data_IF_673304158772
#
_entry.id   IF_673304158772
#
_cell.length_a   1.000
_cell.length_b   1.000
_cell.length_c   1.000
_cell.angle_alpha   90.00
_cell.angle_beta   90.00
_cell.angle_gamma   90.00
#
_symmetry.space_group_name_H-M   'P 1'
#
loop_
_entity.id
_entity.type
_entity.pdbx_description
1 polymer ?
#
# COMPACT_ATOMS: atom_id res chain seq x y z
N UNK A 1 11.09 4.07 10.60
CA UNK A 1 10.03 4.23 10.12
C UNK A 1 8.70 3.09 10.01
N UNK A 2 7.98 3.00 11.34
CA UNK A 2 7.06 2.07 11.48
C UNK A 2 6.29 1.20 10.34
N UNK A 3 5.69 0.38 9.85
CA UNK A 3 4.93 0.12 8.77
C UNK A 3 3.89 -0.78 9.63
N UNK A 4 2.66 -0.43 9.23
CA UNK A 4 1.38 -1.17 9.86
C UNK A 4 0.83 -1.44 8.67
N UNK A 5 -0.21 -2.49 8.82
CA UNK A 5 -1.11 -3.44 7.98
C UNK A 5 -2.60 -3.47 8.38
N UNK A 6 -3.48 -3.15 7.31
CA UNK A 6 -4.73 -3.60 8.12
C UNK A 6 -4.95 -4.87 7.30
N UNK A 7 -5.95 -5.29 8.54
CA UNK A 7 -6.45 -6.82 8.17
C UNK A 7 -6.81 -7.20 6.43
N UNK A 8 -7.06 -5.94 5.66
CA UNK A 8 -7.71 -5.79 4.17
C UNK A 8 -6.49 -6.20 3.05
N UNK A 9 -5.46 -5.18 3.84
CA UNK A 9 -3.95 -5.84 3.69
C UNK A 9 -3.74 -6.44 3.09
N UNK A 10 -3.36 -7.17 4.42
CA UNK A 10 -2.53 -8.58 4.87
C UNK A 10 -3.45 -9.66 4.28
N UNK A 11 -4.75 -9.36 4.06
CA UNK A 11 -5.70 -10.48 3.45
C UNK A 11 -5.17 -10.71 1.98
N UNK A 12 -5.32 -9.47 1.13
CA UNK A 12 -4.92 -9.41 -0.37
C UNK A 12 -3.38 -9.96 -0.60
N UNK A 13 -2.34 -9.46 0.55
CA UNK A 13 -1.17 -9.88 0.16
C UNK A 13 -0.60 -11.16 0.53
N UNK A 14 -1.45 -12.06 1.39
CA UNK A 14 -1.31 -13.48 1.84
C UNK A 14 -2.16 -14.06 0.67
N UNK A 15 -3.13 -13.70 -0.11
CA UNK A 15 -3.76 -14.48 -1.45
C UNK A 15 -2.86 -14.25 -2.68
N UNK A 16 -1.85 -13.49 -2.55
CA UNK A 16 -1.11 -13.11 -4.02
C UNK A 16 -0.82 -14.57 -4.40
N UNK A 17 -0.92 -14.99 -5.77
CA UNK A 17 -0.40 -16.27 -6.03
C UNK A 17 1.40 -16.37 -6.71
N UNK A 18 1.44 -15.05 -7.14
CA UNK A 18 2.77 -14.89 -7.22
C UNK A 18 3.72 -14.76 -6.61
N UNK A 19 4.62 -15.24 -6.10
CA UNK A 19 6.03 -15.08 -5.25
C UNK A 19 6.77 -14.40 -5.53
N UNK A 20 7.14 -13.96 -6.84
CA UNK A 20 7.80 -13.13 -7.03
C UNK A 20 7.58 -11.40 -6.97
N UNK A 21 5.78 -11.63 -7.01
CA UNK A 21 5.52 -10.43 -6.68
C UNK A 21 5.21 -9.90 -5.30
N UNK A 22 4.91 -11.14 -4.37
CA UNK A 22 5.03 -11.19 -2.60
C UNK A 22 6.67 -10.36 -2.83
N UNK A 23 7.68 -11.06 -2.99
CA UNK A 23 9.01 -10.62 -2.90
C UNK A 23 8.80 -9.23 -2.89
N UNK A 24 8.37 -8.84 -4.65
CA UNK A 24 8.80 -7.12 -5.19
C UNK A 24 8.42 -6.69 -4.03
N UNK A 25 7.09 -6.65 -3.65
CA UNK A 25 6.35 -6.23 -2.33
C UNK A 25 6.92 -6.05 -1.02
N UNK A 26 7.46 -7.17 -0.60
CA UNK A 26 8.20 -6.89 0.34
C UNK A 26 9.52 -6.06 0.44
N UNK A 27 10.40 -6.48 -0.20
CA UNK A 27 11.78 -5.52 -0.53
C UNK A 27 10.95 -3.62 -0.78
N UNK A 28 9.71 -3.44 -1.04
CA UNK A 28 9.41 -2.15 -1.15
C UNK A 28 8.63 -1.75 0.47
N UNK A 29 8.47 -2.76 1.07
CA UNK A 29 8.02 -2.37 2.55
C UNK A 29 9.12 -1.92 3.11
N UNK A 30 10.64 -2.68 2.88
CA UNK A 30 11.35 -2.66 3.79
C UNK A 30 12.17 -1.68 3.62
N UNK A 31 11.60 -0.87 1.82
CA UNK A 31 12.44 0.31 1.99
C UNK A 31 11.66 1.68 2.72
N UNK A 32 10.70 0.70 3.22
CA UNK A 32 9.52 2.55 3.61
C UNK A 32 10.09 2.18 5.35
N UNK A 33 10.46 1.23 5.45
CA UNK A 33 10.79 1.00 6.62
C UNK A 33 12.24 1.59 7.53
N UNK A 34 12.74 1.49 6.61
CA UNK A 34 13.88 2.82 6.20
C UNK A 34 14.00 3.90 6.29
N UNK A 35 12.48 4.39 5.70
CA UNK A 35 11.78 5.87 5.51
C UNK A 35 12.24 6.57 4.06
N UNK A 36 12.38 5.25 3.21
CA UNK A 36 12.47 5.32 1.68
C UNK A 36 11.45 5.35 1.05
N UNK A 37 10.28 6.16 0.79
CA UNK A 37 9.33 6.09 0.33
C UNK A 37 9.19 5.37 -0.95
N UNK A 38 10.42 6.52 -1.88
CA UNK A 38 10.54 6.34 -2.79
C UNK A 38 9.43 7.29 -3.68
N UNK A 39 8.81 6.98 -5.63
CA UNK A 39 8.29 7.68 -5.76
C UNK A 39 6.43 7.06 -5.53
N UNK A 40 5.74 8.13 -5.23
CA UNK A 40 4.31 8.10 -4.96
C UNK A 40 3.71 9.30 -5.25
N UNK A 41 2.33 8.70 -5.34
CA UNK A 41 0.78 9.64 -6.21
C UNK A 41 0.28 9.77 -4.42
N UNK A 42 -0.50 10.83 -4.53
CA UNK A 42 -1.25 11.51 -3.32
C UNK A 42 -2.53 11.68 -3.88
N UNK A 43 -3.26 11.39 -3.36
CA UNK A 43 -5.20 11.84 -3.24
C UNK A 43 -5.73 12.21 -2.11
N UNK A 44 -6.13 12.62 -1.77
CA UNK A 44 -6.61 12.81 -0.74
C UNK A 44 -6.52 12.44 0.33
N UNK A 45 -5.48 12.85 1.11
CA UNK A 45 -4.31 12.19 2.16
C UNK A 45 -4.45 10.69 2.41
N UNK A 46 -4.55 9.85 0.57
CA UNK A 46 -3.59 8.33 0.97
C UNK A 46 -2.58 8.92 -0.13
N UNK A 47 -1.87 8.01 -0.14
CA UNK A 47 -0.66 7.92 -1.17
C UNK A 47 -0.63 6.55 -1.95
N UNK A 48 -0.13 6.23 -3.23
CA UNK A 48 0.18 5.03 -4.40
C UNK A 48 1.17 4.33 -4.56
N UNK A 49 1.67 3.65 -4.13
CA UNK A 49 3.27 3.33 -4.38
C UNK A 49 2.82 2.53 -6.11
N UNK A 50 3.20 2.25 -6.97
CA UNK A 50 3.54 1.50 -8.04
C UNK A 50 5.07 0.10 -7.93
N UNK A 51 4.18 -0.89 -8.09
CA UNK A 51 5.23 -2.04 -7.98
C UNK A 51 5.71 -2.34 -9.78
N UNK A 52 6.65 -1.86 -9.88
CA UNK A 52 6.81 -2.11 -12.16
C UNK A 52 7.32 -3.42 -11.80
N UNK A 53 5.90 -4.43 -11.83
CA UNK A 53 5.52 -5.90 -12.08
C UNK A 53 4.71 -6.32 -12.74
N UNK A 54 4.23 -7.39 -13.34
CA UNK A 54 3.46 -8.36 -13.73
C UNK A 54 2.00 -7.45 -14.08
N UNK A 55 1.06 -7.30 -13.65
CA UNK A 55 -0.15 -6.68 -14.07
C UNK A 55 0.09 -4.96 -13.62
N UNK A 56 1.00 -4.54 -13.12
CA UNK A 56 1.32 -3.68 -12.48
C UNK A 56 0.73 -3.62 -10.70
N UNK A 57 0.92 -3.89 -9.39
CA UNK A 57 0.88 -4.10 -8.19
C UNK A 57 0.83 -2.21 -7.69
N UNK A 58 -0.35 -2.22 -6.77
CA UNK A 58 -0.19 -0.94 -6.42
C UNK A 58 -0.32 -1.15 -5.34
N UNK A 59 0.51 -0.53 -4.15
CA UNK A 59 -0.24 -0.37 -2.64
C UNK A 59 -0.66 1.40 -1.67
N UNK A 60 -1.63 0.82 -1.59
CA UNK A 60 -2.33 2.48 -0.66
C UNK A 60 -2.13 2.61 0.46
N UNK A 61 -1.34 3.64 1.19
CA UNK A 61 -1.02 3.92 2.08
C UNK A 61 -1.72 5.18 2.81
N UNK A 62 -1.57 5.53 3.69
CA UNK A 62 -1.57 6.63 4.41
C UNK A 62 -0.50 6.85 5.55
N UNK A 63 -0.04 7.99 5.88
CA UNK A 63 1.19 8.59 6.69
C UNK A 63 0.44 9.26 7.74
N UNK A 64 0.63 8.59 9.03
CA UNK A 64 0.39 8.92 10.14
C UNK A 64 0.96 10.72 10.71
N UNK A 65 2.25 9.97 10.88
CA UNK A 65 2.80 11.32 10.67
C UNK A 65 4.42 10.94 10.17
N UNK A 66 5.27 11.87 10.76
CA UNK A 66 6.80 11.53 10.14
C UNK A 66 7.30 9.92 10.32
N UNK A 67 6.48 9.38 11.25
CA UNK A 67 7.28 7.78 11.73
C UNK A 67 6.36 6.50 11.63
N UNK A 68 5.51 7.01 10.90
CA UNK A 68 4.28 5.72 10.84
C UNK A 68 3.56 5.69 9.46
N UNK A 69 3.81 4.51 8.63
CA UNK A 69 2.64 4.49 7.54
C UNK A 69 2.33 3.39 7.60
N UNK A 70 0.79 3.51 7.51
CA UNK A 70 -0.30 2.50 7.77
C UNK A 70 -0.34 1.73 5.67
N UNK A 71 -0.47 0.86 6.05
CA UNK A 71 -0.78 -0.26 4.25
C UNK A 71 -2.44 -0.13 4.62
N UNK A 72 -2.81 0.36 3.80
CA UNK A 72 -4.30 0.20 3.49
C UNK A 72 -4.98 -0.85 2.79
N UNK A 73 -4.89 -1.38 1.73
CA UNK A 73 -5.15 -1.70 0.80
C UNK A 73 -4.36 -2.07 -0.47
N UNK A 74 -4.79 -3.37 -1.22
CA UNK A 74 -3.51 -3.27 -2.53
C UNK A 74 -4.51 -3.98 -3.42
N UNK A 75 -3.76 -3.70 -4.87
CA UNK A 75 -4.81 -4.20 -5.97
C UNK A 75 -3.57 -3.71 -7.15
N UNK A 76 -4.24 -3.63 -8.72
CA UNK A 76 -3.63 -3.95 -8.96
C UNK A 76 -3.87 -2.61 -10.60
N UNK A 77 -3.27 -2.78 -11.48
CA UNK A 77 -3.69 -1.76 -12.78
C UNK A 77 -5.20 -1.78 -13.03
N UNK A 78 -5.65 -2.96 -12.99
CA UNK A 78 -6.83 -3.29 -13.70
C UNK A 78 -8.50 -3.03 -12.27
N UNK A 79 -7.91 -2.63 -10.94
CA UNK A 79 -8.47 -2.64 -9.85
C UNK A 79 -8.35 -1.06 -9.37
N UNK A 80 -7.76 -0.28 -10.00
CA UNK A 80 -7.09 0.84 -9.63
C UNK A 80 -7.55 1.86 -9.10
N UNK A 81 -8.87 2.57 -9.90
CA UNK A 81 -9.97 3.05 -9.55
C UNK A 81 -10.82 2.65 -8.27
N UNK A 82 -11.34 1.50 -8.21
CA UNK A 82 -12.32 0.78 -7.17
C UNK A 82 -11.01 0.97 -5.77
N UNK A 83 -9.88 0.69 -6.08
CA UNK A 83 -8.93 0.34 -4.69
C UNK A 83 -8.51 1.78 -4.22
N UNK A 84 -8.52 2.80 -4.81
CA UNK A 84 -8.36 4.38 -4.60
C UNK A 84 -9.58 4.57 -3.73
N UNK A 85 -10.45 4.34 -3.84
CA UNK A 85 -12.33 4.64 -3.47
C UNK A 85 -11.89 3.49 -2.13
N UNK A 86 -11.69 2.35 -2.29
CA UNK A 86 -11.47 1.71 -1.06
C UNK A 86 -10.48 2.37 -0.24
N UNK A 87 -9.76 2.77 -0.15
CA UNK A 87 -8.12 2.90 0.43
C UNK A 87 -8.73 4.54 1.14
N UNK A 88 -9.32 5.16 0.53
CA UNK A 88 -9.90 6.47 1.06
C UNK A 88 -10.84 5.99 2.14
N UNK A 89 -11.50 5.19 2.05
CA UNK A 89 -12.44 4.78 2.93
C UNK A 89 -11.65 4.27 3.86
N UNK A 90 -10.91 3.39 3.98
CA UNK A 90 -10.12 2.67 4.91
C UNK A 90 -9.61 3.67 5.97
N UNK A 91 -8.78 4.83 4.86
CA UNK A 91 -8.28 5.51 5.80
C UNK A 91 -8.92 6.58 6.63
N UNK A 92 -10.41 6.67 6.43
CA UNK A 92 -11.31 7.44 7.27
C UNK A 92 -11.38 6.88 8.60
N UNK A 93 -11.63 5.24 8.22
CA UNK A 93 -12.06 4.65 9.47
C UNK A 93 -10.74 4.68 10.88
N UNK A 94 -9.96 4.93 10.15
CA UNK A 94 -8.33 4.98 11.11
C UNK A 94 -8.31 6.04 11.79
N UNK A 95 -9.25 7.27 11.24
CA UNK A 95 -9.26 8.53 12.04
C UNK A 95 -10.02 8.58 13.50
N UNK A 96 -9.75 9.05 14.31
CA UNK A 96 -9.59 9.33 15.51
C UNK A 96 -10.37 10.79 15.82
#
# INVERSE_FOLDING_TARGET
MEVRKTDVFAHWFNGLRDMRAKARIQIRIARIELGLIGDAKYFDGIGELRIDYGPGYRLYFRRRDAAIVILLCGGDKSSQQRDIERAKQLAKQLED
#
